data_IF_770073466460
#
_entry.id   IF_770073466460
#
_cell.length_a   1.000
_cell.length_b   1.000
_cell.length_c   1.000
_cell.angle_alpha   90.00
_cell.angle_beta   90.00
_cell.angle_gamma   90.00
#
_symmetry.space_group_name_H-M   'P 1'
#
loop_
_entity.id
_entity.type
_entity.pdbx_description
1 polymer ?
#
# COMPACT_ATOMS: atom_id res chain seq x y z
N UNK A 1 -35.76 -22.14 -7.41
CA UNK A 1 -36.13 -21.91 -6.37
C UNK A 1 -35.23 -21.44 -5.37
N UNK A 2 -35.58 -20.07 -5.05
CA UNK A 2 -34.53 -19.33 -4.09
C UNK A 2 -35.31 -19.49 -2.88
N UNK A 3 -34.68 -20.03 -2.07
CA UNK A 3 -35.00 -20.04 -0.34
C UNK A 3 -34.48 -19.59 0.21
N UNK A 4 -35.14 -18.13 -0.11
CA UNK A 4 -34.73 -16.91 0.88
C UNK A 4 -35.51 -16.70 2.24
N UNK A 5 -35.71 -17.77 2.79
CA UNK A 5 -35.72 -18.05 4.11
C UNK A 5 -35.67 -16.65 5.25
N UNK A 6 -36.89 -15.93 5.57
CA UNK A 6 -36.55 -14.85 6.00
C UNK A 6 -35.69 -14.92 7.25
N UNK A 7 -35.11 -15.78 8.03
CA UNK A 7 -34.32 -15.84 9.36
C UNK A 7 -32.73 -15.39 8.39
N UNK A 8 -32.19 -15.67 7.40
CA UNK A 8 -31.22 -15.17 6.41
C UNK A 8 -31.18 -14.01 6.71
N UNK A 9 -32.01 -13.34 6.16
CA UNK A 9 -32.07 -12.08 5.65
C UNK A 9 -31.97 -11.19 7.34
N UNK A 10 -32.43 -11.24 8.67
CA UNK A 10 -32.04 -10.97 9.89
C UNK A 10 -30.11 -11.28 10.13
N UNK A 11 -30.01 -12.75 9.85
CA UNK A 11 -28.93 -12.82 10.44
C UNK A 11 -27.75 -12.01 9.27
N UNK A 12 -28.17 -11.69 8.18
CA UNK A 12 -27.00 -10.74 7.17
C UNK A 12 -27.29 -9.61 8.09
N UNK A 13 -28.16 -8.91 8.33
CA UNK A 13 -28.48 -7.41 8.57
C UNK A 13 -27.63 -7.01 9.86
N UNK A 14 -27.81 -8.37 11.24
CA UNK A 14 -27.08 -9.03 12.28
C UNK A 14 -25.53 -8.90 11.93
N UNK A 15 -25.46 -9.36 11.09
CA UNK A 15 -23.79 -9.70 10.88
C UNK A 15 -22.92 -8.28 10.21
N UNK A 16 -23.78 -7.33 9.34
CA UNK A 16 -23.29 -6.09 9.10
C UNK A 16 -23.29 -4.95 9.98
N UNK A 17 -24.36 -5.21 10.98
CA UNK A 17 -24.23 -4.34 12.32
C UNK A 17 -23.11 -4.57 13.07
N UNK A 18 -22.74 -5.89 13.75
CA UNK A 18 -21.70 -6.50 14.21
C UNK A 18 -20.30 -6.25 13.67
N UNK A 19 -20.03 -5.81 11.80
CA UNK A 19 -19.15 -5.56 11.14
C UNK A 19 -18.57 -4.05 11.85
N UNK A 20 -19.64 -2.93 11.60
CA UNK A 20 -19.91 -1.94 11.45
C UNK A 20 -19.58 -1.89 13.02
N UNK A 21 -19.80 -1.84 14.00
CA UNK A 21 -19.66 -2.22 15.57
C UNK A 21 -17.90 -2.61 15.68
N UNK A 22 -17.45 -3.42 15.13
CA UNK A 22 -16.14 -4.41 15.34
C UNK A 22 -14.88 -3.09 14.50
N UNK A 23 -15.28 -2.11 13.47
CA UNK A 23 -15.01 -1.41 12.66
C UNK A 23 -14.88 0.03 13.85
N UNK A 24 -15.93 0.37 14.19
CA UNK A 24 -16.17 1.26 15.56
C UNK A 24 -15.09 1.49 16.93
N UNK A 25 -14.84 -0.29 17.13
CA UNK A 25 -14.15 -0.16 18.29
C UNK A 25 -12.99 -0.29 17.50
N UNK A 26 -12.85 -0.60 16.63
CA UNK A 26 -11.37 -0.68 16.07
C UNK A 26 -10.68 0.23 15.79
N UNK A 27 -11.45 1.55 15.39
CA UNK A 27 -11.44 2.87 15.18
C UNK A 27 -11.08 4.00 16.61
N UNK A 28 -11.29 3.52 17.79
CA UNK A 28 -11.37 3.79 18.95
C UNK A 28 -9.78 3.68 19.90
N UNK A 29 -9.63 1.82 19.60
CA UNK A 29 -8.38 1.53 19.58
C UNK A 29 -7.32 1.93 18.88
N UNK A 30 -7.30 2.39 17.58
CA UNK A 30 -6.25 3.25 17.05
C UNK A 30 -5.98 4.63 17.67
N UNK A 31 -7.30 5.12 17.98
CA UNK A 31 -6.79 6.40 18.61
C UNK A 31 -5.94 6.81 20.38
N UNK A 32 -6.31 5.15 20.26
CA UNK A 32 -5.48 4.93 21.85
C UNK A 32 -4.49 4.71 21.76
N UNK A 33 -3.72 4.56 20.30
CA UNK A 33 -2.47 4.41 20.21
C UNK A 33 -2.46 2.54 19.99
N UNK A 34 -3.55 2.06 21.09
CA UNK A 34 -3.38 0.60 20.51
C UNK A 34 -3.33 -0.11 19.51
N UNK A 35 -2.30 -0.11 18.17
CA UNK A 35 -2.70 -0.60 16.59
C UNK A 35 -2.99 -2.02 16.94
N UNK A 36 -1.94 -2.69 17.86
CA UNK A 36 -2.28 -4.50 17.57
C UNK A 36 -4.11 -4.88 17.96
N UNK A 37 -4.41 -4.04 19.07
CA UNK A 37 -5.96 -4.13 19.18
C UNK A 37 -6.87 -3.91 17.81
N UNK A 38 -6.53 -2.97 17.22
CA UNK A 38 -7.13 -2.07 15.88
C UNK A 38 -7.13 -3.43 15.33
N UNK A 39 -5.88 -3.06 14.96
CA UNK A 39 -5.81 -4.50 13.68
C UNK A 39 -6.35 -5.73 13.36
N UNK A 40 -6.75 -6.09 15.10
CA UNK A 40 -7.41 -7.23 15.17
C UNK A 40 -8.70 -7.52 14.94
N UNK A 41 -9.44 -6.09 15.34
CA UNK A 41 -10.47 -5.92 15.47
C UNK A 41 -10.89 -5.71 13.59
N UNK A 42 -10.21 -4.59 13.21
CA UNK A 42 -10.31 -4.74 11.50
C UNK A 42 -10.51 -6.43 11.19
N UNK A 43 -9.44 -7.20 11.27
CA UNK A 43 -9.84 -8.40 10.82
C UNK A 43 -11.13 -8.86 10.45
N UNK A 44 -11.29 -8.77 12.39
CA UNK A 44 -12.52 -9.31 12.64
C UNK A 44 -13.75 -8.78 12.21
N UNK A 45 -14.15 -7.32 11.84
CA UNK A 45 -15.04 -6.23 10.48
C UNK A 45 -14.94 -7.35 9.54
N UNK A 46 -13.64 -7.08 8.83
CA UNK A 46 -13.20 -7.91 7.83
C UNK A 46 -13.91 -9.63 7.45
N UNK A 47 -13.76 -9.59 8.41
CA UNK A 47 -14.74 -11.79 8.27
C UNK A 47 -16.00 -11.73 8.25
N UNK A 48 -16.66 -10.68 8.78
CA UNK A 48 -17.99 -10.38 9.15
C UNK A 48 -18.75 -9.99 7.29
N UNK A 49 -17.68 -9.18 6.89
CA UNK A 49 -18.20 -8.36 5.64
C UNK A 49 -17.78 -9.46 4.40
N UNK A 50 -16.66 -10.14 4.62
CA UNK A 50 -16.15 -10.84 3.81
C UNK A 50 -17.52 -12.00 3.56
N UNK A 51 -17.35 -12.59 4.71
CA UNK A 51 -18.58 -13.82 5.09
C UNK A 51 -20.22 -13.35 4.18
N UNK A 52 -20.24 -12.10 4.25
CA UNK A 52 -21.84 -11.69 3.63
C UNK A 52 -22.07 -12.50 2.31
N UNK A 53 -22.98 -13.14 2.08
CA UNK A 53 -23.66 -13.60 0.57
C UNK A 53 -24.32 -12.29 -0.27
N UNK A 54 -23.83 -12.11 -0.97
CA UNK A 54 -24.05 -11.07 -2.55
C UNK A 54 -25.02 -11.13 -2.59
N UNK A 55 -25.90 -12.24 -2.88
CA UNK A 55 -27.15 -12.41 -3.60
C UNK A 55 -27.93 -12.24 -1.78
N UNK A 56 -27.63 -12.05 -0.33
CA UNK A 56 -28.45 -11.91 0.48
C UNK A 56 -28.29 -9.89 0.78
N UNK A 57 -27.47 -9.65 0.37
CA UNK A 57 -27.17 -8.70 0.35
C UNK A 57 -27.92 -7.59 -0.69
N UNK A 58 -28.54 -7.81 -1.72
CA UNK A 58 -29.39 -7.65 -2.88
C UNK A 58 -30.58 -7.84 -2.74
N UNK A 59 -31.20 -8.68 -2.11
CA UNK A 59 -32.57 -9.08 -1.05
C UNK A 59 -33.04 -7.89 0.07
N UNK A 60 -31.81 -7.64 0.32
CA UNK A 60 -32.53 -6.48 1.64
C UNK A 60 -31.84 -5.24 1.41
N UNK A 61 -31.74 -5.25 0.07
CA UNK A 61 -31.57 -3.29 -0.56
C UNK A 61 -30.49 -3.00 -0.73
N UNK A 62 -29.10 -3.58 -0.04
CA UNK A 62 -27.81 -3.18 0.44
C UNK A 62 -26.55 -3.40 -1.03
N UNK A 63 -27.41 -4.28 -1.93
CA UNK A 63 -26.54 -4.42 -3.35
C UNK A 63 -27.90 -4.08 -4.29
N UNK A 64 -27.41 -3.22 -4.94
CA UNK A 64 -28.05 -2.72 -6.44
C UNK A 64 -28.74 -3.76 -7.03
N UNK A 65 -29.87 -3.94 -7.81
CA UNK A 65 -30.39 -5.15 -8.69
C UNK A 65 -29.52 -5.14 -10.10
N UNK A 66 -28.95 -6.37 -10.36
CA UNK A 66 -28.63 -6.54 -11.44
C UNK A 66 -29.72 -6.23 -12.91
N UNK A 67 -30.07 -5.41 -13.47
CA UNK A 67 -31.10 -5.11 -14.26
C UNK A 67 -31.09 -6.77 -15.23
N UNK A 68 -31.62 -7.74 -15.43
CA UNK A 68 -31.28 -8.83 -16.17
C UNK A 68 -31.54 -8.41 -17.73
N UNK A 69 -30.69 -7.69 -18.45
CA UNK A 69 -30.68 -7.19 -20.19
C UNK A 69 -29.57 -5.94 -20.07
N UNK A 70 -28.56 -5.67 -19.78
CA UNK A 70 -27.40 -4.75 -20.28
C UNK A 70 -26.05 -5.71 -20.80
N UNK A 71 -26.17 -5.61 -22.15
CA UNK A 71 -25.24 -6.63 -23.01
C UNK A 71 -23.58 -6.02 -22.70
N UNK A 72 -23.10 -7.19 -23.09
CA UNK A 72 -21.58 -6.95 -23.09
C UNK A 72 -21.32 -5.54 -23.95
N UNK A 73 -19.74 -4.90 -23.15
CA UNK A 73 -18.83 -4.32 -23.73
C UNK A 73 -19.35 -2.88 -23.07
N UNK A 74 -18.53 -2.40 -21.72
CA UNK A 74 -18.07 -1.11 -21.40
C UNK A 74 -17.82 -0.56 -20.01
N UNK A 75 -16.70 -0.96 -19.55
CA UNK A 75 -15.47 -0.62 -18.05
C UNK A 75 -16.97 -0.62 -17.17
N UNK A 76 -16.73 -1.59 -16.46
CA UNK A 76 -17.29 -1.88 -15.11
C UNK A 76 -16.94 -1.16 -13.95
N UNK A 77 -18.15 0.08 -14.28
CA UNK A 77 -17.64 0.82 -12.98
C UNK A 77 -19.47 -0.14 -11.78
N UNK A 78 -18.30 -0.65 -11.01
CA UNK A 78 -18.87 -1.63 -10.33
C UNK A 78 -19.52 -0.82 -8.96
N UNK A 79 -20.65 -1.05 -9.37
CA UNK A 79 -21.72 -0.28 -8.22
C UNK A 79 -21.53 -0.31 -6.51
N UNK A 80 -20.33 0.51 -5.99
CA UNK A 80 -19.90 0.59 -4.89
C UNK A 80 -20.85 0.16 -4.19
N UNK A 81 -21.24 -0.93 -3.49
CA UNK A 81 -21.71 -1.38 -2.71
C UNK A 81 -21.63 -0.57 -1.12
N UNK A 82 -22.47 -0.63 -0.05
CA UNK A 82 -22.36 -0.16 1.62
C UNK A 82 -20.96 -0.74 1.86
N UNK A 83 -20.95 -2.45 1.55
CA UNK A 83 -19.84 -2.96 1.83
C UNK A 83 -18.69 -2.91 1.17
N UNK A 84 -18.48 -2.34 -0.15
CA UNK A 84 -17.19 -2.36 -0.33
C UNK A 84 -16.93 -1.19 -0.17
N UNK A 85 -17.40 0.25 0.81
CA UNK A 85 -16.87 1.45 0.77
C UNK A 85 -16.63 1.00 2.56
N UNK A 86 -17.45 0.20 3.19
CA UNK A 86 -16.43 -0.19 4.47
C UNK A 86 -15.56 -0.72 4.79
N UNK A 87 -14.94 -1.72 3.49
CA UNK A 87 -13.94 -2.58 2.99
C UNK A 87 -12.68 -1.64 2.72
N UNK A 88 -13.56 -0.98 2.24
CA UNK A 88 -12.32 0.44 1.37
C UNK A 88 -11.47 0.76 2.74
N UNK A 89 -12.77 1.69 4.05
CA UNK A 89 -12.14 2.64 4.90
C UNK A 89 -11.53 1.03 5.69
N UNK A 90 -11.64 0.44 5.89
CA UNK A 90 -11.23 -0.75 6.88
C UNK A 90 -9.67 -1.02 6.28
N UNK A 91 -9.86 -1.21 4.96
CA UNK A 91 -8.04 -1.32 4.52
C UNK A 91 -7.35 0.07 4.34
N UNK A 92 -8.34 0.99 4.63
CA UNK A 92 -7.68 2.17 4.41
C UNK A 92 -6.96 2.42 5.90
N UNK A 93 -7.70 1.89 7.12
CA UNK A 93 -6.97 2.31 8.62
C UNK A 93 -6.58 0.88 8.98
N UNK A 94 -6.50 -0.60 8.15
CA UNK A 94 -5.24 -0.79 8.48
C UNK A 94 -4.01 -0.67 8.22
N UNK A 95 -3.81 0.23 6.44
CA UNK A 95 -2.70 0.73 6.11
C UNK A 95 -2.23 1.75 7.15
N UNK A 96 -2.54 2.27 7.74
CA UNK A 96 -2.14 3.43 8.89
C UNK A 96 -1.50 3.06 10.04
N UNK A 97 -2.60 1.71 10.61
CA UNK A 97 -2.13 0.74 11.67
C UNK A 97 -0.46 0.64 11.23
N UNK A 98 0.00 -0.41 9.78
CA UNK A 98 0.69 -0.72 9.21
C UNK A 98 2.03 0.54 9.50
N UNK A 99 1.79 1.45 9.30
CA UNK A 99 2.47 2.42 8.80
C UNK A 99 2.84 2.77 10.54
N UNK A 100 1.97 3.09 11.33
CA UNK A 100 2.50 3.25 12.76
C UNK A 100 3.46 2.08 13.57
N UNK A 101 3.21 0.78 12.71
CA UNK A 101 4.33 -0.21 13.24
C UNK A 101 5.57 -0.37 12.37
N UNK A 102 5.74 0.44 11.51
CA UNK A 102 6.80 0.31 10.75
C UNK A 102 6.59 -0.96 9.56
N UNK A 103 5.45 -1.52 9.47
CA UNK A 103 5.33 -2.64 8.69
C UNK A 103 5.00 -2.33 7.47
N UNK A 104 6.09 -1.65 6.70
CA UNK A 104 5.94 -0.83 5.21
C UNK A 104 5.21 -1.91 4.12
N UNK A 105 5.66 -2.93 4.29
CA UNK A 105 5.03 -4.03 2.92
C UNK A 105 3.73 -4.30 2.92
N UNK A 106 3.45 -4.48 4.84
CA UNK A 106 1.82 -4.89 5.17
C UNK A 106 1.13 -3.73 4.39
N UNK A 107 1.69 -2.37 4.77
CA UNK A 107 1.08 -1.24 4.88
C UNK A 107 0.76 -0.79 2.98
N UNK A 108 1.55 -1.53 2.15
CA UNK A 108 1.22 -1.33 0.67
C UNK A 108 0.67 -2.30 0.46
N UNK A 109 0.78 -3.75 0.91
CA UNK A 109 -0.53 -4.69 0.80
C UNK A 109 -1.98 -4.18 1.22
N UNK A 110 -2.43 -3.25 2.31
CA UNK A 110 -3.80 -2.86 2.77
C UNK A 110 -4.05 -1.66 2.05
N UNK A 111 -3.39 -0.75 1.50
CA UNK A 111 -3.42 0.17 0.90
C UNK A 111 -3.47 -0.30 -0.19
N UNK A 112 -3.37 -1.02 -1.34
CA UNK A 112 -3.88 -1.64 -2.36
C UNK A 112 -5.52 -2.37 -2.53
N UNK A 113 -5.34 -2.74 -1.33
CA UNK A 113 -6.33 -3.51 -1.40
C UNK A 113 -7.96 -2.64 -0.97
N UNK A 114 -7.28 -1.49 -0.58
CA UNK A 114 -8.23 -0.13 -0.53
C UNK A 114 -8.70 0.29 -1.65
N UNK A 115 -7.19 0.44 -2.27
CA UNK A 115 -7.62 1.03 -3.30
C UNK A 115 -7.96 0.22 -4.49
N UNK A 116 -8.15 -1.06 -4.70
CA UNK A 116 -8.88 -1.81 -5.77
C UNK A 116 -10.82 -1.48 -5.48
N UNK A 117 -11.06 -1.10 -4.34
CA UNK A 117 -12.29 -0.47 -3.54
C UNK A 117 -12.78 0.61 -4.43
N UNK A 118 -11.48 1.54 -3.92
CA UNK A 118 -11.95 2.76 -4.30
C UNK A 118 -10.44 3.73 -4.74
N UNK A 119 -9.86 3.45 -6.25
CA UNK A 119 -9.09 3.98 -6.67
C UNK A 119 -8.44 5.56 -6.01
N UNK A 120 -9.61 6.44 -6.08
CA UNK A 120 -10.04 8.00 -5.50
C UNK A 120 -9.73 8.04 -3.83
N UNK A 121 -9.47 6.68 -2.85
CA UNK A 121 -8.87 7.02 -1.49
C UNK A 121 -7.17 7.53 -1.57
N UNK A 122 -7.01 9.10 -1.97
CA UNK A 122 -5.95 9.74 -1.83
C UNK A 122 -5.23 9.35 -0.20
N UNK A 123 -6.33 9.37 0.60
CA UNK A 123 -5.27 9.08 1.69
C UNK A 123 -4.66 7.13 1.89
N UNK A 124 -5.11 6.38 1.40
CA UNK A 124 -4.61 5.35 1.04
C UNK A 124 -3.15 5.23 -0.52
N UNK A 125 -3.63 6.17 -1.07
CA UNK A 125 -2.92 6.54 -1.71
C UNK A 125 -1.54 6.94 -1.18
N UNK A 126 -1.35 8.13 -0.67
CA UNK A 126 -0.13 8.91 0.06
C UNK A 126 0.34 7.89 1.11
N UNK A 127 -0.38 6.92 1.81
CA UNK A 127 -0.13 5.77 2.50
C UNK A 127 0.91 4.95 1.69
N UNK A 128 0.47 4.32 0.86
CA UNK A 128 1.36 3.62 -0.14
C UNK A 128 2.32 4.49 -0.54
N UNK A 129 2.40 5.66 -0.83
CA UNK A 129 3.83 6.16 -1.69
C UNK A 129 4.59 6.28 -0.73
N UNK A 130 4.21 6.73 0.69
CA UNK A 130 4.88 6.53 1.79
C UNK A 130 5.53 5.67 1.88
N UNK A 131 4.63 4.35 2.19
CA UNK A 131 5.05 2.94 2.48
C UNK A 131 6.26 2.57 1.23
N UNK A 132 6.60 2.67 0.45
CA UNK A 132 7.24 2.45 -1.18
C UNK A 132 8.47 3.31 -0.84
N UNK A 133 8.44 4.37 -0.10
CA UNK A 133 9.75 5.11 0.01
C UNK A 133 10.65 4.75 0.97
N UNK A 134 9.69 4.59 2.01
CA UNK A 134 10.89 3.67 3.44
C UNK A 134 11.32 2.29 3.03
N UNK A 135 10.75 1.89 1.78
CA UNK A 135 11.41 0.24 1.55
C UNK A 135 12.60 0.62 0.41
N UNK A 136 12.87 1.96 0.06
CA UNK A 136 13.61 1.97 -0.85
C UNK A 136 12.96 2.08 -2.27
N UNK A 137 11.82 2.44 -2.61
CA UNK A 137 11.76 2.67 -3.68
C UNK A 137 10.90 3.79 -4.45
N UNK A 138 12.07 4.41 -3.76
CA UNK A 138 11.90 5.68 -4.80
C UNK A 138 11.01 6.39 -5.62
N UNK A 139 11.26 5.96 -7.00
CA UNK A 139 10.83 5.98 -8.17
C UNK A 139 9.40 5.57 -7.99
N UNK A 140 8.88 4.94 -7.86
CA UNK A 140 7.43 4.54 -7.63
C UNK A 140 6.76 4.96 -6.80
N UNK A 141 7.56 5.95 -5.55
CA UNK A 141 6.88 6.38 -4.36
C UNK A 141 6.67 7.66 -4.72
N UNK A 142 7.64 8.61 -5.61
CA UNK A 142 7.57 9.91 -6.43
C UNK A 142 6.12 10.22 -7.11
N UNK A 143 6.50 9.26 -8.15
CA UNK A 143 5.22 9.11 -9.31
C UNK A 143 4.02 9.03 -8.53
N UNK A 144 3.68 7.86 -7.35
CA UNK A 144 2.15 8.25 -6.65
C UNK A 144 2.06 9.31 -5.88
N UNK A 145 3.21 10.00 -5.42
CA UNK A 145 2.74 11.08 -4.51
C UNK A 145 2.48 12.27 -5.63
N UNK A 146 2.87 12.50 -6.88
CA UNK A 146 2.58 12.97 -7.79
C UNK A 146 1.14 13.10 -8.50
N UNK A 147 0.75 11.84 -8.37
CA UNK A 147 -0.56 11.54 -9.33
C UNK A 147 -1.57 12.18 -7.64
N UNK A 148 -1.21 11.70 -6.36
CA UNK A 148 -2.06 12.42 -5.43
C UNK A 148 -1.71 13.49 -5.31
N UNK A 149 -0.99 14.86 -5.61
CA UNK A 149 -0.56 16.20 -5.96
C UNK A 149 -1.74 16.66 -7.22
N UNK A 150 -1.74 15.81 -7.70
CA UNK A 150 -2.08 16.08 -8.96
C UNK A 150 -4.09 16.17 -8.52
N UNK A 151 -4.13 14.94 -7.91
CA UNK A 151 -5.89 15.03 -8.09
C UNK A 151 -6.10 15.45 -6.78
N UNK A 152 -5.57 15.79 -5.59
CA UNK A 152 -6.47 16.45 -4.39
C UNK A 152 -4.84 17.48 -4.13
N UNK A 153 -5.35 18.55 -4.27
CA UNK A 153 -4.54 19.73 -3.82
C UNK A 153 -4.70 20.23 -2.97
N UNK A 154 -5.75 19.90 -1.82
CA UNK A 154 -5.58 20.46 -0.58
C UNK A 154 -4.88 19.41 0.46
N UNK A 155 -3.89 18.20 0.18
CA UNK A 155 -2.94 17.35 0.88
C UNK A 155 -1.79 17.93 -0.04
N UNK A 156 -1.65 18.84 -0.92
CA UNK A 156 -0.38 19.01 -1.49
C UNK A 156 0.52 19.20 -0.57
N UNK A 157 0.27 20.54 0.35
CA UNK A 157 1.69 20.67 1.41
C UNK A 157 2.28 19.33 1.76
N UNK A 158 1.37 18.79 2.48
CA UNK A 158 1.85 17.36 3.07
C UNK A 158 2.64 16.73 1.95
N UNK A 159 1.80 15.88 0.91
CA UNK A 159 2.45 15.66 0.02
C UNK A 159 4.03 16.28 -0.51
N UNK A 160 4.63 17.64 -1.21
CA UNK A 160 5.28 17.87 -0.98
C UNK A 160 6.23 18.16 -0.34
N UNK A 161 6.02 18.10 1.13
CA UNK A 161 7.49 17.67 1.98
C UNK A 161 7.51 16.53 2.03
N UNK A 162 6.91 14.88 1.89
CA UNK A 162 7.12 13.84 1.96
C UNK A 162 8.31 13.41 0.51
N UNK A 163 7.94 14.08 -0.76
CA UNK A 163 8.33 14.09 -1.97
C UNK A 163 9.45 15.03 -2.13
N UNK A 164 9.46 15.77 -1.35
CA UNK A 164 11.63 16.29 -1.08
C UNK A 164 11.91 16.30 -0.38
N UNK A 165 11.35 15.34 0.94
CA UNK A 165 12.03 14.34 1.68
C UNK A 165 12.85 13.40 1.11
N UNK A 166 12.08 12.66 0.27
CA UNK A 166 12.20 11.29 -0.29
C UNK A 166 13.53 11.80 -1.61
N UNK A 167 13.42 12.84 -2.61
CA UNK A 167 14.45 13.03 -3.42
C UNK A 167 15.85 13.59 -2.71
N UNK A 168 15.58 14.03 -1.44
CA UNK A 168 17.01 14.03 -0.40
C UNK A 168 17.71 12.98 -0.34
N UNK A 169 16.85 11.72 0.16
CA UNK A 169 17.25 10.79 0.40
C UNK A 169 17.86 9.84 -0.84
N UNK A 170 16.99 10.03 -1.49
CA UNK A 170 17.44 9.52 -3.33
C UNK A 170 18.41 9.67 -3.55
N UNK A 171 18.80 11.27 -3.56
CA UNK A 171 20.35 11.49 -3.98
C UNK A 171 21.23 11.69 -3.10
N UNK A 172 21.25 11.79 -1.86
CA UNK A 172 22.01 10.93 -0.80
C UNK A 172 22.70 9.29 -1.20
N UNK A 173 21.93 8.92 -1.31
CA UNK A 173 21.79 7.26 -1.68
C UNK A 173 23.02 7.47 -3.00
N UNK A 174 22.23 8.24 -3.90
CA UNK A 174 23.35 7.79 -5.47
C UNK A 174 24.53 8.50 -5.20
N UNK A 175 24.56 9.36 -4.17
CA UNK A 175 25.84 9.93 -4.12
C UNK A 175 26.36 8.89 -2.94
N UNK A 176 26.46 8.22 -2.11
CA UNK A 176 27.13 7.29 -1.46
C UNK A 176 27.44 6.14 -2.69
N UNK A 177 26.49 5.70 -3.42
CA UNK A 177 26.67 4.42 -4.52
C UNK A 177 27.99 5.32 -4.96
N UNK A 178 27.54 6.31 -5.62
CA UNK A 178 28.65 6.97 -6.59
C UNK A 178 30.21 6.69 -6.05
N UNK A 179 30.30 7.13 -4.94
CA UNK A 179 31.22 7.27 -3.55
C UNK A 179 31.98 6.20 -3.87
N UNK A 180 31.00 4.90 -3.55
CA UNK A 180 31.13 3.42 -3.45
C UNK A 180 31.94 2.67 -4.25
N UNK A 181 31.32 3.19 -5.12
CA UNK A 181 31.53 2.69 -6.61
C UNK A 181 32.92 3.11 -7.20
N UNK A 182 33.40 4.47 -6.85
CA UNK A 182 34.61 5.16 -7.19
C UNK A 182 35.38 4.12 -6.11
N UNK A 183 35.19 4.18 -4.92
CA UNK A 183 36.07 3.42 -4.54
C UNK A 183 36.88 2.30 -4.53
N UNK A 184 36.01 1.30 -5.56
CA UNK A 184 35.90 -0.11 -5.39
C UNK A 184 36.58 0.17 -7.04
N UNK A 185 36.27 0.75 -7.97
CA UNK A 185 37.57 0.75 -8.88
C UNK A 185 38.90 1.19 -9.29
N UNK A 186 38.80 1.99 -8.08
CA UNK A 186 40.47 2.93 -7.61
C UNK A 186 40.99 1.93 -7.15
N UNK A 187 40.44 0.73 -5.98
CA UNK A 187 40.77 -0.35 -5.71
C UNK A 187 41.03 -1.72 -6.64
N UNK A 188 40.64 -1.94 -7.68
CA UNK A 188 40.69 -2.52 -8.74
C UNK A 188 42.02 -2.29 -9.57
N UNK A 189 41.92 -0.44 -10.40
CA UNK A 189 42.72 0.13 -10.88
C UNK A 189 44.21 -0.13 -10.31
N UNK A 190 44.66 0.14 -8.59
CA UNK A 190 45.66 -0.20 -8.13
C UNK A 190 45.84 -1.71 -7.65
N UNK A 191 45.00 -2.79 -7.87
CA UNK A 191 45.31 -3.97 -7.79
C UNK A 191 46.23 -4.85 -9.03
N UNK A 192 44.84 -4.29 -10.21
CA UNK A 192 45.62 -4.53 -11.73
C UNK A 192 46.95 -4.18 -11.90
N UNK A 193 46.91 -3.19 -11.54
CA UNK A 193 48.19 -2.38 -11.41
C UNK A 193 49.73 -2.93 -10.71
N UNK A 194 49.16 -3.57 -9.68
CA UNK A 194 49.92 -3.99 -8.72
C UNK A 194 50.51 -5.50 -9.48
N UNK A 195 49.84 -5.86 -10.29
CA UNK A 195 49.85 -7.42 -10.45
C UNK A 195 50.88 -7.31 -11.96
N UNK A 196 50.57 -6.23 -13.07
CA UNK A 196 51.38 -6.40 -14.18
C UNK A 196 52.81 -5.80 -13.75
N UNK A 197 52.93 -5.37 -12.60
CA UNK A 197 54.75 -5.02 -12.75
C UNK A 197 55.46 -6.40 -13.19
N UNK A 198 55.61 -6.20 -13.91
CA UNK A 198 57.30 -7.43 -15.04
C UNK A 198 58.37 -7.23 -13.64
N UNK A 199 58.40 -8.54 -13.66
CA UNK A 199 59.70 -9.08 -12.85
C UNK A 199 60.88 -8.73 -13.49
N UNK A 200 61.30 -7.15 -13.21
CA UNK A 200 62.64 -7.29 -14.08
C UNK A 200 64.12 -8.32 -13.32
N UNK A 201 64.27 -9.13 -14.91
CA UNK A 201 65.08 -9.68 -14.70
C UNK A 201 66.90 -8.87 -14.30
N UNK A 202 67.32 -9.63 -13.46
CA UNK A 202 68.69 -9.07 -13.13
C UNK A 202 69.28 -8.83 -14.45
N UNK A 203 70.00 -7.30 -14.37
CA UNK A 203 71.01 -6.81 -15.53
C UNK A 203 72.46 -7.63 -15.50
N UNK A 204 72.67 -8.76 -16.44
CA UNK A 204 74.09 -9.25 -16.39
C UNK A 204 75.27 -7.40 -16.37
N UNK A 205 76.00 -7.47 -15.68
CA UNK A 205 77.09 -6.14 -15.78
C UNK A 205 78.49 -7.07 -16.61
N UNK A 206 78.84 -5.65 -17.20
CA UNK A 206 79.73 -6.57 -18.40
C UNK A 206 81.14 -7.03 -17.67
N UNK A 207 81.56 -7.59 -18.12
CA UNK A 207 83.55 -8.02 -18.12
C UNK A 207 84.18 -8.08 -19.78
#
# INVERSE_FOLDING_TARGET
MSDDSPEQLTATAKKLATAKQTKDVADQAFKQGNTAAALLNYHQSLMYLLGLDKNALQSIGIASTPVPGSSKDGKDAKEKTEVDDLVEKIYANMSACHMKKENWKRAVETADKALAKNENNYKALFRKGKALGEQGFYEKAVKILEDVKAKNPSDAGIVDAELSRLRIIDNQREKANKQKLKGFLNKAEKKAAAAETPVAGPSSDPA
#
